data_IF_049543065371
#
_entry.id   IF_049543065371
#
_cell.length_a   1.000
_cell.length_b   1.000
_cell.length_c   1.000
_cell.angle_alpha   90.00
_cell.angle_beta   90.00
_cell.angle_gamma   90.00
#
_symmetry.space_group_name_H-M   'P 1'
#
loop_
_entity.id
_entity.type
_entity.pdbx_description
1 polymer ?
#
# COMPACT_ATOMS: atom_id res chain seq x y z
N UNK A 1 18.27 -5.11 -18.02
CA UNK A 1 19.08 -5.06 -16.61
C UNK A 1 20.28 -4.48 -17.24
N UNK A 2 20.90 -3.41 -16.32
CA UNK A 2 22.13 -2.92 -16.66
C UNK A 2 23.59 -3.67 -16.09
N UNK A 3 24.90 -3.48 -16.54
CA UNK A 3 26.03 -4.65 -16.24
C UNK A 3 26.02 -4.20 -14.54
N UNK A 4 25.31 -3.68 -13.36
CA UNK A 4 25.39 -3.47 -12.42
C UNK A 4 24.76 -4.11 -11.66
N UNK A 5 23.13 -4.41 -12.01
CA UNK A 5 22.02 -5.19 -11.57
C UNK A 5 22.53 -7.24 -11.24
N UNK A 6 22.06 -7.13 -9.73
CA UNK A 6 22.05 -8.32 -9.77
C UNK A 6 20.72 -8.98 -9.13
N UNK A 7 20.88 -10.38 -10.17
CA UNK A 7 19.61 -11.17 -9.95
C UNK A 7 20.25 -12.90 -9.17
N UNK A 8 19.59 -12.86 -8.50
CA UNK A 8 19.17 -14.43 -8.30
C UNK A 8 18.07 -15.57 -8.91
N UNK A 9 18.18 -16.37 -9.28
CA UNK A 9 16.96 -17.34 -9.82
C UNK A 9 16.59 -18.28 -8.85
N UNK A 10 15.84 -18.71 -8.28
CA UNK A 10 15.22 -19.69 -7.55
C UNK A 10 13.93 -20.28 -8.12
N UNK A 11 13.90 -21.85 -8.43
CA UNK A 11 12.91 -22.36 -8.90
C UNK A 11 12.19 -23.31 -7.42
N UNK A 12 11.08 -23.38 -7.35
CA UNK A 12 10.65 -24.31 -6.41
C UNK A 12 9.81 -25.53 -6.98
N UNK A 13 9.07 -26.64 -6.13
CA UNK A 13 8.21 -27.06 -5.90
C UNK A 13 7.61 -27.48 -4.76
N UNK A 14 8.19 -28.97 -4.70
CA UNK A 14 8.23 -29.58 -3.04
C UNK A 14 9.44 -28.83 -1.93
N UNK A 15 10.61 -28.43 -2.55
CA UNK A 15 11.81 -28.07 -2.21
C UNK A 15 12.00 -26.83 -3.18
N UNK A 16 12.60 -25.93 -2.75
CA UNK A 16 13.46 -24.64 -3.01
C UNK A 16 15.06 -25.32 -3.70
N UNK A 17 15.08 -24.46 -4.91
CA UNK A 17 16.35 -24.79 -5.75
C UNK A 17 17.22 -23.74 -6.25
N UNK A 18 17.99 -23.30 -5.71
CA UNK A 18 18.97 -21.93 -6.53
C UNK A 18 19.73 -22.43 -7.77
N UNK A 19 19.02 -21.89 -8.57
CA UNK A 19 19.34 -22.09 -10.01
C UNK A 19 20.60 -20.75 -10.59
N UNK A 20 21.03 -20.18 -9.69
CA UNK A 20 22.15 -18.79 -10.21
C UNK A 20 23.39 -19.06 -9.22
N UNK A 21 23.54 -19.93 -8.20
CA UNK A 21 24.66 -20.02 -7.30
C UNK A 21 24.71 -18.40 -6.56
N UNK A 22 23.75 -17.85 -5.72
CA UNK A 22 23.42 -16.92 -5.15
C UNK A 22 23.35 -15.48 -6.10
N UNK A 23 23.26 -14.50 -5.25
CA UNK A 23 22.79 -13.12 -6.07
C UNK A 23 24.03 -12.88 -6.59
N UNK A 24 24.42 -12.61 -8.16
CA UNK A 24 25.15 -12.30 -9.06
C UNK A 24 24.68 -11.10 -9.90
N UNK A 25 26.17 -10.70 -10.28
CA UNK A 25 26.20 -9.06 -11.39
C UNK A 25 25.96 -9.65 -12.17
N UNK A 26 25.09 -8.68 -13.16
CA UNK A 26 24.25 -9.34 -14.77
C UNK A 26 25.46 -8.84 -15.86
N UNK A 27 26.46 -9.29 -15.49
CA UNK A 27 27.12 -9.00 -16.73
C UNK A 27 27.06 -9.98 -17.91
N UNK A 28 27.36 -9.64 -19.24
CA UNK A 28 27.10 -10.16 -20.30
C UNK A 28 27.14 -11.77 -20.23
N UNK A 29 28.75 -12.41 -19.76
CA UNK A 29 28.76 -13.97 -20.19
C UNK A 29 27.84 -14.54 -19.02
N UNK A 30 27.40 -13.54 -17.72
CA UNK A 30 26.57 -13.79 -16.24
C UNK A 30 25.25 -14.69 -16.68
N UNK A 31 24.65 -13.41 -17.40
CA UNK A 31 23.36 -12.96 -18.43
C UNK A 31 23.33 -14.82 -19.11
N UNK A 32 24.08 -14.59 -20.03
CA UNK A 32 24.33 -15.90 -21.05
C UNK A 32 24.32 -17.41 -19.94
N UNK A 33 25.04 -17.38 -18.91
CA UNK A 33 24.91 -18.90 -18.76
C UNK A 33 24.11 -19.02 -17.34
N UNK A 34 23.33 -18.20 -17.54
CA UNK A 34 21.73 -18.36 -16.11
C UNK A 34 21.06 -18.67 -17.33
N UNK A 35 20.61 -17.69 -18.49
CA UNK A 35 19.58 -18.37 -19.71
C UNK A 35 19.66 -19.91 -19.48
N UNK A 36 21.05 -20.34 -20.49
CA UNK A 36 21.00 -21.61 -20.20
C UNK A 36 21.02 -22.28 -19.33
N UNK A 37 21.55 -21.97 -17.99
CA UNK A 37 21.03 -23.20 -16.25
C UNK A 37 19.43 -22.98 -16.18
N UNK A 38 18.80 -21.93 -16.41
CA UNK A 38 17.16 -21.72 -16.38
C UNK A 38 16.43 -22.84 -17.27
N UNK A 39 17.02 -22.37 -19.01
CA UNK A 39 16.49 -23.52 -19.62
C UNK A 39 16.87 -24.62 -19.78
N UNK A 40 17.55 -25.01 -19.67
CA UNK A 40 18.27 -26.57 -18.79
C UNK A 40 17.28 -27.31 -17.90
N UNK A 41 17.30 -26.28 -16.49
CA UNK A 41 16.94 -27.31 -15.34
C UNK A 41 15.24 -26.79 -14.74
N UNK A 42 14.89 -26.13 -15.73
CA UNK A 42 13.50 -25.61 -14.59
C UNK A 42 12.36 -26.55 -15.78
N UNK A 43 11.41 -27.54 -14.86
CA UNK A 43 11.06 -28.04 -15.37
C UNK A 43 9.62 -28.54 -14.11
N UNK A 44 8.48 -28.60 -14.74
CA UNK A 44 7.49 -28.76 -13.88
C UNK A 44 7.65 -30.70 -13.05
N UNK A 45 7.74 -30.46 -11.79
CA UNK A 45 7.97 -31.48 -10.83
C UNK A 45 7.22 -31.12 -9.69
N UNK A 46 7.31 -32.01 -8.83
CA UNK A 46 6.33 -32.02 -7.26
C UNK A 46 5.03 -31.22 -7.09
N UNK A 47 4.69 -30.80 -5.81
CA UNK A 47 3.71 -30.11 -5.51
C UNK A 47 4.26 -28.36 -5.51
N UNK A 48 3.49 -27.66 -4.75
CA UNK A 48 3.69 -26.02 -5.08
C UNK A 48 3.71 -25.48 -3.35
N UNK A 49 5.18 -25.52 -3.01
CA UNK A 49 5.89 -24.80 -1.74
C UNK A 49 5.97 -23.64 -1.97
N UNK A 50 5.31 -22.87 -1.80
CA UNK A 50 5.80 -21.52 -1.56
C UNK A 50 6.57 -20.54 -0.64
N UNK A 51 6.24 -21.06 0.57
CA UNK A 51 6.90 -21.00 2.09
C UNK A 51 8.84 -21.61 1.61
N UNK A 52 8.88 -22.12 0.95
CA UNK A 52 10.51 -22.87 0.48
C UNK A 52 11.06 -21.96 -0.14
N UNK A 53 10.59 -21.47 -1.50
CA UNK A 53 10.79 -20.87 -2.32
C UNK A 53 11.33 -19.38 -1.37
N UNK A 54 10.47 -18.91 -0.42
CA UNK A 54 10.48 -17.81 -0.14
C UNK A 54 11.46 -17.92 1.10
N UNK A 55 11.43 -18.74 1.43
CA UNK A 55 12.65 -19.06 2.38
C UNK A 55 14.22 -19.10 1.77
N UNK A 56 14.19 -19.34 0.92
CA UNK A 56 15.41 -19.39 0.38
C UNK A 56 15.91 -18.02 -0.42
N UNK A 57 14.95 -17.26 -1.18
CA UNK A 57 14.99 -16.02 -1.80
C UNK A 57 15.73 -15.01 -0.55
N UNK A 58 14.30 -14.92 0.80
CA UNK A 58 14.87 -13.76 1.98
C UNK A 58 16.49 -14.31 2.36
N UNK A 59 16.63 -15.45 2.49
CA UNK A 59 17.95 -15.45 2.50
C UNK A 59 19.02 -15.62 2.05
N UNK A 60 19.05 -15.42 0.58
CA UNK A 60 20.18 -14.67 -0.25
C UNK A 60 20.02 -13.12 -0.16
N UNK A 61 18.91 -12.91 0.04
CA UNK A 61 18.61 -10.91 -0.02
C UNK A 61 19.86 -10.87 1.37
N UNK A 62 19.12 -11.44 2.38
CA UNK A 62 19.49 -10.68 3.59
C UNK A 62 21.26 -11.60 3.84
N UNK A 63 22.04 -12.70 3.01
CA UNK A 63 23.30 -13.14 2.92
C UNK A 63 23.58 -12.38 2.15
N UNK A 64 23.18 -11.56 1.29
CA UNK A 64 24.21 -10.23 0.14
C UNK A 64 25.17 -9.42 0.76
N UNK A 65 26.19 -9.78 -0.06
CA UNK A 65 27.66 -8.57 0.42
C UNK A 65 27.19 -7.45 0.22
N UNK A 66 26.96 -7.08 -1.23
CA UNK A 66 25.93 -5.05 -1.21
C UNK A 66 24.73 -5.44 -0.98
N UNK A 67 24.18 -4.43 0.17
CA UNK A 67 22.89 -4.45 0.44
C UNK A 67 22.80 -3.10 -0.54
N UNK A 68 21.70 -3.43 -1.56
CA UNK A 68 21.86 -1.96 -2.33
C UNK A 68 20.53 -1.82 -2.14
N UNK A 69 20.23 -0.12 -1.82
CA UNK A 69 19.22 1.01 -1.82
C UNK A 69 17.85 0.00 -2.35
N UNK A 70 17.95 -0.45 -3.18
CA UNK A 70 16.79 -0.63 -3.93
C UNK A 70 16.77 -2.50 -4.33
N UNK A 71 15.60 -3.03 -4.03
CA UNK A 71 15.50 -4.48 -3.99
C UNK A 71 14.51 -5.25 -4.56
N UNK A 72 13.99 -6.45 -5.02
CA UNK A 72 12.93 -6.75 -5.26
C UNK A 72 12.87 -7.97 -4.89
N UNK A 73 12.00 -9.27 -4.71
CA UNK A 73 11.90 -9.92 -4.96
C UNK A 73 10.75 -10.37 -5.83
N UNK A 74 10.27 -11.37 -6.59
CA UNK A 74 9.36 -11.79 -7.71
C UNK A 74 8.66 -13.06 -7.68
N UNK A 75 7.69 -12.56 -6.98
CA UNK A 75 7.18 -14.40 -6.94
C UNK A 75 6.80 -14.90 -7.93
N UNK A 76 6.42 -16.11 -8.68
CA UNK A 76 5.72 -16.49 -9.93
C UNK A 76 5.11 -17.89 -9.26
N UNK A 77 3.72 -18.17 -9.60
CA UNK A 77 3.21 -19.33 -8.99
C UNK A 77 1.69 -19.34 -10.46
N UNK A 78 1.54 -20.50 -10.18
CA UNK A 78 0.05 -21.37 -11.27
C UNK A 78 -0.52 -22.16 -10.43
N UNK A 79 -0.03 -22.48 -9.49
CA UNK A 79 -0.85 -23.07 -8.42
C UNK A 79 -0.97 -23.07 -7.06
N UNK A 80 -1.56 -23.47 -6.27
CA UNK A 80 -2.02 -23.12 -4.61
C UNK A 80 -0.54 -23.95 -3.55
N UNK A 81 -0.81 -23.02 -2.63
CA UNK A 81 0.08 -23.76 -1.70
C UNK A 81 -0.03 -24.72 -1.02
N UNK A 82 0.50 -25.99 -0.78
CA UNK A 82 -0.20 -27.19 -0.17
C UNK A 82 0.28 -27.61 1.17
N UNK A 83 0.53 -26.61 1.83
CA UNK A 83 0.95 -26.42 3.29
C UNK A 83 0.76 -25.26 4.06
N UNK A 84 0.58 -25.43 5.01
CA UNK A 84 0.13 -24.28 6.23
C UNK A 84 1.78 -23.39 6.68
N UNK A 85 2.41 -22.38 5.72
CA UNK A 85 2.97 -21.98 6.59
C UNK A 85 2.93 -20.60 7.20
N UNK A 86 3.41 -20.23 8.10
CA UNK A 86 3.08 -18.36 8.82
C UNK A 86 3.98 -17.74 8.32
N UNK A 87 3.45 -17.46 6.87
CA UNK A 87 3.77 -16.17 5.80
C UNK A 87 3.97 -14.66 6.76
N UNK A 88 3.02 -14.53 7.40
CA UNK A 88 3.58 -13.36 8.54
C UNK A 88 4.87 -13.36 9.09
N UNK A 89 4.95 -14.20 9.82
CA UNK A 89 6.95 -14.60 10.04
C UNK A 89 7.72 -14.58 9.09
N UNK A 90 7.38 -14.68 8.12
CA UNK A 90 8.41 -15.06 6.85
C UNK A 90 8.58 -13.69 6.28
N UNK A 91 7.56 -12.84 5.82
CA UNK A 91 7.83 -11.49 5.53
C UNK A 91 8.08 -11.03 6.68
N UNK A 92 7.95 -10.73 7.34
CA UNK A 92 8.55 -9.61 8.68
C UNK A 92 10.37 -10.24 8.66
N UNK A 93 10.82 -11.32 7.92
CA UNK A 93 12.20 -11.35 7.80
C UNK A 93 13.10 -11.03 6.81
N UNK A 94 11.81 -10.37 5.54
CA UNK A 94 12.06 -9.45 4.62
C UNK A 94 13.26 -8.01 4.70
N UNK A 95 14.42 -8.25 4.25
CA UNK A 95 15.47 -6.89 4.72
C UNK A 95 14.74 -5.65 4.16
N UNK A 96 15.11 -5.01 4.84
CA UNK A 96 14.09 -3.47 4.72
C UNK A 96 14.79 -2.92 3.30
N UNK A 97 14.39 -2.00 2.35
CA UNK A 97 15.02 -1.82 1.00
C UNK A 97 14.53 -2.87 -0.32
N UNK A 98 14.16 -4.58 0.44
CA UNK A 98 13.36 -5.29 -0.67
C UNK A 98 11.99 -4.93 -0.86
N UNK A 99 11.29 -5.27 -1.42
CA UNK A 99 9.92 -5.26 -1.89
C UNK A 99 9.33 -6.64 -2.79
N UNK A 100 8.38 -6.98 -2.32
CA UNK A 100 7.58 -8.64 -2.53
C UNK A 100 6.73 -8.33 -3.44
N UNK A 101 6.75 -8.90 -5.07
CA UNK A 101 6.15 -8.70 -5.69
C UNK A 101 5.45 -10.08 -6.01
N UNK A 102 3.64 -10.09 -5.78
CA UNK A 102 3.18 -11.49 -6.34
C UNK A 102 3.04 -11.70 -7.58
N UNK A 103 2.94 -12.56 -8.37
CA UNK A 103 2.48 -13.13 -9.78
C UNK A 103 1.76 -13.87 -9.36
N UNK A 104 0.18 -14.01 -9.71
CA UNK A 104 -0.26 -15.87 -10.03
C UNK A 104 -1.29 -15.63 -11.36
N UNK A 105 -0.47 -17.28 -11.84
CA UNK A 105 -1.13 -17.52 -13.33
C UNK A 105 -2.68 -18.30 -13.51
N UNK A 106 -3.15 -18.03 -14.23
CA UNK A 106 -4.58 -18.69 -14.46
C UNK A 106 -5.05 -18.88 -12.83
N UNK A 107 -6.46 -19.62 -13.01
CA UNK A 107 -7.07 -19.64 -12.00
C UNK A 107 -7.00 -20.72 -10.75
N UNK A 108 -5.58 -21.36 -10.89
CA UNK A 108 -4.41 -22.32 -10.18
C UNK A 108 -4.08 -21.82 -8.80
N UNK A 109 -4.43 -20.79 -8.50
CA UNK A 109 -3.53 -19.93 -7.56
C UNK A 109 -4.23 -19.38 -6.74
N UNK A 110 -4.14 -18.67 -5.40
CA UNK A 110 -5.05 -18.59 -4.66
C UNK A 110 -4.56 -16.66 -4.56
N UNK A 111 -5.39 -16.27 -5.09
CA UNK A 111 -4.95 -14.51 -5.12
C UNK A 111 -5.48 -13.75 -3.69
N UNK A 112 -5.72 -14.39 -2.98
CA UNK A 112 -6.00 -13.92 -1.60
C UNK A 112 -4.53 -14.05 -1.03
N UNK A 113 -4.03 -15.10 -0.96
CA UNK A 113 -2.72 -15.62 -0.01
C UNK A 113 -1.35 -14.39 -1.19
N UNK A 114 -1.81 -14.22 -2.43
CA UNK A 114 -0.39 -13.57 -2.73
C UNK A 114 -0.77 -11.84 -2.88
N UNK A 115 -1.88 -11.88 -2.39
CA UNK A 115 -2.15 -10.28 -2.66
C UNK A 115 -1.44 -10.35 -0.57
N UNK A 116 -1.83 -10.72 -0.12
CA UNK A 116 -1.12 -10.56 1.87
C UNK A 116 -0.03 -10.88 1.71
N UNK A 117 1.06 -11.89 0.41
CA UNK A 117 2.24 -11.70 0.79
C UNK A 117 2.92 -10.90 0.31
N UNK A 118 2.22 -9.91 -0.85
CA UNK A 118 2.48 -8.78 -1.70
C UNK A 118 2.57 -7.71 -0.56
N UNK A 119 1.09 -7.58 0.41
CA UNK A 119 1.30 -6.49 0.67
C UNK A 119 2.15 -6.23 2.09
N UNK A 120 2.14 -7.28 3.10
CA UNK A 120 3.23 -7.95 4.04
C UNK A 120 4.67 -7.76 3.68
N UNK A 121 5.10 -7.97 2.33
CA UNK A 121 6.05 -8.09 1.64
C UNK A 121 7.15 -6.56 1.56
N UNK A 122 6.57 -5.74 2.59
CA UNK A 122 6.71 -4.35 2.47
C UNK A 122 5.95 -3.48 0.96
N UNK A 123 4.68 -3.88 1.16
CA UNK A 123 3.68 -3.34 0.09
C UNK A 123 3.72 -3.14 -1.09
N UNK A 124 4.21 -4.53 -1.50
CA UNK A 124 4.06 -4.96 -2.98
C UNK A 124 2.86 -5.19 -3.57
N UNK A 125 3.02 -5.11 -4.89
CA UNK A 125 1.90 -5.43 -5.92
C UNK A 125 1.65 -6.91 -5.94
N UNK A 126 0.07 -7.62 -6.04
CA UNK A 126 -0.23 -8.90 -6.88
C UNK A 126 -0.61 -8.26 -7.94
N UNK A 127 -0.04 -9.06 -8.99
CA UNK A 127 -0.51 -9.11 -10.41
C UNK A 127 -1.27 -10.65 -11.07
N UNK A 128 -2.40 -10.40 -11.17
CA UNK A 128 -2.85 -11.70 -12.14
C UNK A 128 -2.70 -10.98 -13.79
N UNK A 129 -2.51 -13.04 -13.66
CA UNK A 129 -1.62 -12.75 -15.24
C UNK A 129 -2.50 -14.10 -16.14
N UNK A 130 -3.72 -13.76 -16.74
CA UNK A 130 -4.28 -14.41 -17.72
C UNK A 130 -3.95 -15.51 -18.91
N UNK A 131 -2.87 -14.67 -19.44
CA UNK A 131 -2.02 -15.07 -20.86
C UNK A 131 -0.90 -14.69 -21.13
N UNK A 132 0.02 -15.93 -20.64
CA UNK A 132 1.69 -15.64 -20.76
C UNK A 132 2.36 -14.52 -21.51
N UNK A 133 1.48 -13.92 -22.85
CA UNK A 133 1.84 -13.15 -23.45
C UNK A 133 2.23 -11.48 -22.71
N UNK A 134 1.37 -11.22 -21.51
CA UNK A 134 0.85 -10.54 -20.64
C UNK A 134 1.86 -10.59 -19.29
N UNK A 135 2.87 -11.93 -19.59
CA UNK A 135 4.25 -11.87 -18.13
C UNK A 135 5.12 -10.32 -18.92
N UNK A 136 5.42 -9.88 -19.75
CA UNK A 136 6.60 -9.17 -20.05
C UNK A 136 6.18 -7.62 -19.65
N UNK A 137 5.11 -7.22 -19.92
CA UNK A 137 4.26 -6.30 -19.49
C UNK A 137 4.29 -6.17 -17.73
N UNK A 138 3.57 -7.23 -17.29
CA UNK A 138 3.49 -7.75 -16.03
C UNK A 138 4.99 -7.57 -15.05
N UNK A 139 5.86 -7.76 -15.46
CA UNK A 139 7.31 -7.83 -14.96
C UNK A 139 8.49 -6.25 -15.62
N UNK A 140 7.39 -5.77 -16.89
CA UNK A 140 8.12 -4.51 -17.28
C UNK A 140 7.48 -3.66 -16.37
N UNK A 141 6.03 -3.30 -15.61
CA UNK A 141 5.54 -2.80 -14.90
C UNK A 141 6.46 -2.90 -13.49
N UNK A 142 6.28 -4.04 -12.66
CA UNK A 142 6.86 -4.31 -11.14
C UNK A 142 8.57 -3.81 -11.33
N UNK A 143 8.83 -3.62 -12.58
CA UNK A 143 10.62 -3.39 -12.76
C UNK A 143 10.73 -1.98 -13.22
N UNK A 144 9.72 -1.20 -13.57
CA UNK A 144 9.32 0.01 -14.03
C UNK A 144 9.48 1.31 -12.28
N UNK A 145 8.35 0.11 -11.60
CA UNK A 145 8.14 0.76 -10.02
C UNK A 145 9.23 1.10 -9.26
N UNK A 146 10.52 -0.05 -9.48
CA UNK A 146 11.88 -0.57 -8.97
C UNK A 146 13.04 0.68 -9.71
N UNK A 147 13.19 1.01 -10.94
CA UNK A 147 13.89 2.08 -10.92
C UNK A 147 13.31 3.52 -11.16
N UNK A 148 12.15 4.01 -10.35
CA UNK A 148 11.50 4.90 -10.21
C UNK A 148 11.82 5.78 -8.75
N UNK A 149 11.89 4.41 -7.96
CA UNK A 149 12.35 4.91 -6.17
C UNK A 149 12.97 5.82 -6.34
N UNK A 150 12.64 6.97 -5.76
CA UNK A 150 13.45 8.79 -5.47
C UNK A 150 13.46 8.74 -3.85
N UNK A 151 12.74 8.32 -3.19
CA UNK A 151 12.75 7.91 -1.83
C UNK A 151 12.59 6.91 -0.57
N UNK A 152 13.69 6.94 0.01
CA UNK A 152 13.41 5.30 0.78
C UNK A 152 12.85 5.79 2.12
N UNK A 153 12.32 5.09 3.06
CA UNK A 153 11.99 4.78 4.60
C UNK A 153 11.10 6.46 4.77
N UNK A 154 10.43 6.90 3.50
CA UNK A 154 9.53 7.93 4.07
C UNK A 154 9.10 8.06 5.19
N UNK A 155 9.41 8.77 6.15
CA UNK A 155 8.46 9.34 7.15
C UNK A 155 7.99 10.60 7.69
N UNK A 156 6.79 10.92 7.48
CA UNK A 156 6.01 12.05 7.78
C UNK A 156 6.12 12.51 8.93
N UNK A 157 6.44 13.31 9.32
CA UNK A 157 6.41 14.09 11.25
C UNK A 157 5.54 15.08 11.35
N UNK A 158 4.66 14.22 12.07
CA UNK A 158 3.89 15.66 12.60
C UNK A 158 4.05 16.11 13.71
N UNK A 159 4.34 17.37 14.82
CA UNK A 159 4.52 17.92 15.38
C UNK A 159 3.51 19.02 15.62
N UNK A 160 2.50 18.69 16.81
CA UNK A 160 1.30 19.75 17.13
C UNK A 160 1.60 20.05 18.69
N UNK A 161 1.16 21.39 18.80
CA UNK A 161 1.33 21.73 20.48
C UNK A 161 0.16 21.51 21.28
N UNK A 162 0.40 21.12 22.71
CA UNK A 162 -0.42 19.92 23.31
C UNK A 162 -1.67 20.29 23.63
N UNK A 163 -2.05 21.31 22.78
CA UNK A 163 -3.26 21.33 23.40
C UNK A 163 -4.48 21.42 21.86
N UNK A 164 -3.56 20.44 20.98
CA UNK A 164 -4.06 19.75 19.67
C UNK A 164 -3.24 18.49 19.43
N UNK A 165 -4.44 17.69 19.10
CA UNK A 165 -4.06 16.36 18.74
C UNK A 165 -4.80 15.25 17.69
N UNK A 166 -4.12 14.51 16.99
CA UNK A 166 -4.76 13.76 15.91
C UNK A 166 -5.49 12.82 16.66
N UNK A 167 -6.78 12.65 16.45
CA UNK A 167 -7.70 11.90 17.45
C UNK A 167 -8.15 10.15 16.48
N UNK A 168 -8.14 10.85 15.03
CA UNK A 168 -8.40 9.71 14.22
C UNK A 168 -7.21 9.78 12.64
N UNK A 169 -7.25 8.72 12.42
CA UNK A 169 -6.27 8.74 10.78
C UNK A 169 -7.16 8.03 9.85
N UNK A 170 -7.24 8.13 8.95
CA UNK A 170 -7.95 8.05 7.43
C UNK A 170 -6.68 7.39 6.53
N UNK A 171 -5.92 7.34 6.79
CA UNK A 171 -4.75 7.23 5.98
C UNK A 171 -4.28 5.52 6.32
N UNK A 172 -4.31 4.86 5.66
CA UNK A 172 -3.52 2.95 5.79
C UNK A 172 -2.20 3.16 6.19
N UNK A 173 -1.28 4.18 6.29
CA UNK A 173 -0.21 3.75 6.14
C UNK A 173 -0.21 3.70 8.11
N UNK A 174 1.04 3.00 8.55
CA UNK A 174 1.39 2.76 9.89
C UNK A 174 2.10 3.97 10.32
N UNK A 175 1.24 4.39 11.84
CA UNK A 175 1.82 5.72 12.70
C UNK A 175 2.12 5.13 13.97
N UNK A 176 3.73 5.61 14.19
CA UNK A 176 3.76 6.14 15.70
C UNK A 176 3.69 7.22 16.76
N UNK A 177 2.84 7.23 17.67
CA UNK A 177 2.05 6.25 18.21
C UNK A 177 0.98 5.37 17.81
N UNK A 178 1.60 4.19 18.32
CA UNK A 178 -0.20 3.39 17.06
C UNK A 178 -1.57 3.52 17.82
N UNK A 179 -1.25 4.13 18.86
CA UNK A 179 -2.66 4.66 19.66
C UNK A 179 -3.41 6.27 19.69
N UNK A 180 -4.56 6.70 19.56
CA UNK A 180 -4.52 8.42 19.34
C UNK A 180 -5.81 8.26 20.35
N UNK A 181 -5.66 9.33 21.22
CA UNK A 181 -5.12 10.64 20.41
C UNK A 181 -3.65 10.79 20.47
N UNK A 182 -2.67 11.71 19.65
CA UNK A 182 -1.35 11.99 19.99
C UNK A 182 -1.01 13.66 19.18
N UNK A 183 -0.32 14.33 20.34
CA UNK A 183 0.11 15.71 19.38
C UNK A 183 0.97 15.50 18.45
N UNK A 184 1.91 14.71 18.88
CA UNK A 184 2.79 13.54 17.94
C UNK A 184 2.91 12.88 17.52
N UNK A 185 3.07 12.82 16.22
CA UNK A 185 2.61 11.16 15.41
C UNK A 185 3.88 11.69 13.85
N UNK A 186 4.16 10.16 13.75
CA UNK A 186 5.29 9.97 12.65
C UNK A 186 4.34 8.92 11.75
N UNK A 187 4.25 9.27 10.77
CA UNK A 187 3.33 8.14 9.95
C UNK A 187 4.26 7.42 8.38
N UNK A 188 4.71 6.34 8.66
CA UNK A 188 5.58 5.69 7.95
C UNK A 188 4.74 5.32 6.67
N UNK A 189 5.92 5.79 5.47
CA UNK A 189 5.18 5.82 3.77
C UNK A 189 6.40 4.80 3.49
N UNK A 190 7.36 3.88 3.70
CA UNK A 190 8.47 2.92 3.40
C UNK A 190 8.37 4.14 1.94
N UNK A 191 8.65 3.17 1.04
CA UNK A 191 9.46 3.99 0.07
C UNK A 191 8.54 4.65 -0.99
N UNK A 192 9.16 5.68 -1.77
CA UNK A 192 8.26 6.62 -2.91
C UNK A 192 9.22 6.99 -4.03
N UNK A 193 8.33 6.22 -5.49
CA UNK A 193 8.74 6.54 -6.44
C UNK A 193 8.12 7.88 -7.71
N UNK A 194 9.39 8.05 -8.05
CA UNK A 194 9.19 9.19 -9.02
C UNK A 194 7.71 9.41 -9.50
N UNK A 195 7.23 10.45 -10.15
CA UNK A 195 6.32 10.82 -10.17
C UNK A 195 4.51 10.01 -9.39
N UNK A 196 5.29 9.40 -8.36
CA UNK A 196 3.80 8.73 -7.37
C UNK A 196 4.03 9.68 -6.30
N UNK A 197 2.51 9.92 -5.77
CA UNK A 197 1.93 11.14 -4.85
C UNK A 197 1.10 10.12 -4.26
N UNK A 198 1.32 10.83 -2.77
CA UNK A 198 0.55 9.91 -1.44
C UNK A 198 -0.02 11.28 -0.60
N UNK A 199 -1.10 10.49 -0.06
CA UNK A 199 -2.28 11.66 0.86
C UNK A 199 -2.27 11.01 1.81
N UNK A 200 -1.86 12.01 3.15
CA UNK A 200 -2.36 11.57 4.30
C UNK A 200 -3.40 12.37 4.63
N UNK A 201 -4.65 11.58 5.08
CA UNK A 201 -5.65 11.99 5.80
C UNK A 201 -5.90 12.11 7.04
N UNK A 202 -6.06 12.87 7.81
CA UNK A 202 -6.19 12.76 9.42
C UNK A 202 -7.68 13.54 10.02
N UNK A 203 -8.05 13.49 11.15
CA UNK A 203 -8.79 14.36 12.56
C UNK A 203 -8.05 14.65 13.19
N UNK A 204 -7.70 16.16 13.32
CA UNK A 204 -7.64 17.57 14.42
C UNK A 204 -8.21 17.36 15.29
N UNK A 205 -7.94 17.20 16.67
CA UNK A 205 -9.00 18.35 17.98
C UNK A 205 -8.53 19.52 17.94
N UNK A 206 -9.51 20.51 17.56
CA UNK A 206 -8.88 21.86 18.06
C UNK A 206 -9.87 22.12 19.04
N UNK A 207 -9.24 22.80 19.83
CA UNK A 207 -9.98 23.11 21.42
C UNK A 207 -10.85 24.33 21.20
N UNK A 208 -11.85 24.69 21.90
CA UNK A 208 -12.66 26.24 21.80
C UNK A 208 -11.65 27.27 21.86
N UNK A 209 -11.78 28.30 21.28
CA UNK A 209 -10.86 29.22 21.41
C UNK A 209 -11.33 30.58 22.42
N UNK A 210 -10.77 30.58 23.63
CA UNK A 210 -10.82 30.81 25.21
C UNK A 210 -11.03 32.48 25.09
N UNK A 211 -9.48 32.88 24.58
CA UNK A 211 -9.00 34.47 24.10
C UNK A 211 -9.46 35.25 22.84
N UNK A 212 -8.74 36.14 22.73
CA UNK A 212 -9.26 37.46 21.65
C UNK A 212 -8.00 36.92 20.83
N UNK A 213 -8.17 36.43 19.45
CA UNK A 213 -7.36 36.32 18.95
C UNK A 213 -5.67 36.38 18.36
N UNK A 214 -4.95 36.33 18.87
CA UNK A 214 -3.52 36.74 18.18
C UNK A 214 -3.32 36.46 17.34
N UNK A 215 -2.56 36.98 15.94
CA UNK A 215 -2.83 36.98 14.43
C UNK A 215 -1.90 35.22 14.36
N UNK A 216 -2.68 34.64 13.16
CA UNK A 216 -2.26 33.27 13.31
C UNK A 216 -1.75 32.17 13.87
N UNK A 217 -2.38 31.66 14.93
CA UNK A 217 -1.63 30.94 15.62
C UNK A 217 -0.76 29.76 14.69
N UNK A 218 0.26 29.16 15.01
CA UNK A 218 1.25 28.09 14.81
C UNK A 218 0.63 27.58 15.26
N UNK A 219 -0.24 26.45 15.20
CA UNK A 219 -0.64 25.09 16.01
C UNK A 219 0.37 24.02 15.57
N UNK A 220 0.95 23.79 14.88
CA UNK A 220 1.82 22.52 15.01
C UNK A 220 2.97 22.58 13.51
N UNK A 221 3.59 21.92 13.43
CA UNK A 221 4.58 21.66 12.11
C UNK A 221 4.56 20.16 11.82
N UNK A 222 5.28 20.40 10.22
CA UNK A 222 5.21 18.90 9.73
C UNK A 222 6.40 19.04 8.96
N UNK A 223 7.08 17.89 9.19
CA UNK A 223 8.59 17.72 8.44
C UNK A 223 8.34 16.00 8.10
N UNK A 224 9.82 16.06 6.73
CA UNK A 224 9.73 14.88 5.89
C UNK A 224 11.20 14.47 5.99
N UNK A 225 10.87 13.09 6.45
CA UNK A 225 12.96 12.31 6.45
C UNK A 225 12.73 11.01 5.75
N UNK A 226 13.43 11.11 5.25
CA UNK A 226 13.56 10.15 3.83
C UNK A 226 15.33 9.56 3.47
N UNK A 227 15.36 8.64 3.23
CA UNK A 227 16.88 8.34 2.70
C UNK A 227 16.63 8.67 0.84
N UNK A 228 17.99 9.87 0.05
CA UNK A 228 17.65 9.96 -0.89
C UNK A 228 18.19 8.54 -1.87
N UNK A 229 17.26 8.24 -2.53
CA UNK A 229 17.57 6.66 -3.54
C UNK A 229 18.82 6.72 -4.42
N UNK A 230 18.84 8.25 -4.68
CA UNK A 230 19.90 8.24 -6.02
C UNK A 230 21.34 8.66 -4.97
N UNK A 231 21.09 9.09 -4.18
CA UNK A 231 22.68 9.64 -3.52
C UNK A 231 22.18 8.56 -2.56
N UNK A 232 21.91 8.09 -1.98
CA UNK A 232 22.40 7.53 -0.35
C UNK A 232 22.18 8.42 0.95
N UNK A 233 21.74 9.86 0.73
CA UNK A 233 21.89 10.74 1.83
C UNK A 233 20.47 10.89 2.55
N UNK A 234 20.83 10.31 4.24
CA UNK A 234 19.33 10.89 4.71
C UNK A 234 19.19 12.57 4.49
N UNK A 235 18.07 12.71 4.25
CA UNK A 235 17.21 13.79 3.93
C UNK A 235 16.08 14.36 4.90
N UNK A 236 16.37 15.50 5.64
CA UNK A 236 15.33 16.20 6.27
C UNK A 236 15.00 17.57 6.36
N UNK A 237 13.70 17.30 5.23
CA UNK A 237 13.24 18.61 5.13
C UNK A 237 13.29 19.71 6.36
N UNK A 238 13.11 21.10 5.91
CA UNK A 238 12.69 22.22 6.79
C UNK A 238 10.90 22.09 7.15
N UNK A 239 10.74 22.61 8.61
CA UNK A 239 9.64 22.27 8.79
C UNK A 239 8.65 23.30 8.57
N UNK A 240 7.36 23.12 7.92
CA UNK A 240 6.36 23.96 7.76
C UNK A 240 5.14 23.92 8.64
N UNK A 241 5.01 25.35 8.96
CA UNK A 241 4.02 25.25 10.02
C UNK A 241 2.32 24.85 9.60
N UNK A 242 1.50 24.63 10.30
CA UNK A 242 0.29 24.72 10.39
C UNK A 242 -0.20 25.66 11.09
N UNK A 243 -1.05 26.81 10.48
CA UNK A 243 -1.75 27.76 10.99
C UNK A 243 -2.66 27.81 10.58
N UNK A 244 -3.93 28.37 12.24
CA UNK A 244 -4.94 28.43 12.79
C UNK A 244 -5.43 30.07 12.32
N UNK A 245 -6.61 30.02 11.50
CA UNK A 245 -7.07 31.56 11.40
C UNK A 245 -8.48 31.31 11.63
N UNK A 246 -8.47 32.15 12.58
CA UNK A 246 -9.95 32.74 13.36
C UNK A 246 -10.95 33.16 12.14
N UNK A 247 -12.20 32.48 12.34
CA UNK A 247 -13.04 32.90 11.13
C UNK A 247 -13.59 34.53 10.56
N UNK A 248 -13.90 34.93 12.47
CA UNK A 248 -14.40 36.33 12.61
C UNK A 248 -12.99 37.49 12.21
N UNK A 249 -11.97 37.07 11.48
CA UNK A 249 -10.77 37.49 11.42
C UNK A 249 -10.77 37.92 9.30
N UNK A 250 -11.58 36.78 8.85
CA UNK A 250 -12.00 36.56 7.25
C UNK A 250 -12.76 37.53 6.54
N UNK A 251 -12.69 38.08 5.85
CA UNK A 251 -13.47 38.06 5.20
C UNK A 251 -14.97 37.20 4.39
N UNK A 252 -16.00 37.62 4.23
CA UNK A 252 -17.19 36.64 4.03
C UNK A 252 -16.89 35.79 2.47
N UNK A 253 -15.94 36.38 1.92
CA UNK A 253 -15.53 35.73 0.64
C UNK A 253 -14.16 35.01 0.69
N UNK A 254 -13.71 35.03 1.68
CA UNK A 254 -12.34 34.48 2.30
C UNK A 254 -12.46 32.99 1.35
N UNK A 255 -11.23 32.41 0.53
CA UNK A 255 -11.16 31.35 -0.16
C UNK A 255 -10.85 30.18 1.08
N UNK A 256 -10.33 30.83 2.56
CA UNK A 256 -10.24 29.70 3.73
C UNK A 256 -11.46 28.85 4.15
N UNK A 257 -12.74 29.86 4.00
CA UNK A 257 -13.86 29.59 4.44
C UNK A 257 -14.64 28.15 3.47
N UNK A 258 -13.96 28.03 2.34
CA UNK A 258 -14.46 27.03 1.33
C UNK A 258 -14.33 26.32 1.80
N UNK A 259 -14.67 24.36 1.85
CA UNK A 259 -14.24 23.28 2.03
C UNK A 259 -13.05 23.17 1.13
N UNK A 260 -11.93 22.95 1.09
CA UNK A 260 -10.84 22.53 0.24
C UNK A 260 -11.36 21.47 -0.77
N UNK A 261 -11.36 21.69 -1.72
CA UNK A 261 -11.97 20.49 -2.84
C UNK A 261 -11.13 19.06 -2.74
N UNK A 262 -9.56 19.20 -2.43
CA UNK A 262 -8.55 18.06 -2.79
C UNK A 262 -8.84 16.94 -1.17
N UNK A 263 -9.28 18.10 0.06
CA UNK A 263 -9.08 17.39 1.01
C UNK A 263 -10.33 16.32 0.92
N UNK A 264 -11.53 17.05 0.61
CA UNK A 264 -12.74 16.81 0.81
C UNK A 264 -13.30 15.05 -0.15
N UNK A 265 -12.52 15.16 -1.49
CA UNK A 265 -11.85 14.06 -2.20
C UNK A 265 -11.31 12.90 -1.77
N UNK A 266 -9.96 13.22 -0.57
CA UNK A 266 -9.46 11.96 -0.24
C UNK A 266 -10.26 11.73 1.16
N UNK A 267 -10.88 12.47 1.65
CA UNK A 267 -11.81 12.47 2.74
C UNK A 267 -12.57 11.43 2.56
N UNK A 268 -13.29 11.77 1.76
CA UNK A 268 -14.34 10.31 0.91
C UNK A 268 -13.69 9.14 0.78
N UNK A 269 -12.48 9.27 -0.23
CA UNK A 269 -12.00 7.85 -0.61
C UNK A 269 -12.11 7.15 0.49
N UNK A 270 -10.91 7.96 1.58
CA UNK A 270 -10.71 7.36 2.78
C UNK A 270 -11.86 6.50 3.86
N UNK A 271 -12.72 7.20 3.90
CA UNK A 271 -13.87 6.70 4.85
C UNK A 271 -14.84 6.04 3.80
N UNK A 272 -14.99 6.13 2.58
CA UNK A 272 -16.00 4.99 1.96
C UNK A 272 -14.85 3.92 2.32
N UNK A 273 -13.38 3.43 1.63
CA UNK A 273 -12.76 2.64 1.56
C UNK A 273 -12.65 1.73 2.90
N UNK A 274 -13.46 2.73 4.30
CA UNK A 274 -13.29 2.13 5.60
C UNK A 274 -14.61 1.58 5.92
N UNK A 275 -15.83 2.15 5.27
CA UNK A 275 -16.80 1.88 5.43
C UNK A 275 -17.38 0.82 4.75
N UNK A 276 -16.71 0.23 3.69
CA UNK A 276 -16.93 -0.46 2.59
C UNK A 276 -16.22 -2.12 3.66
N UNK A 277 -15.11 -1.45 4.52
CA UNK A 277 -14.35 -3.25 4.90
C UNK A 277 -15.70 -3.26 6.04
N UNK A 278 -15.76 -2.12 6.41
CA UNK A 278 -16.69 -2.44 8.01
C UNK A 278 -18.26 -2.46 7.87
N UNK A 279 -18.79 -2.42 6.52
CA UNK A 279 -19.89 -3.16 6.28
C UNK A 279 -20.06 -4.62 6.04
N UNK A 280 -18.63 -5.36 5.01
CA UNK A 280 -18.24 -6.01 4.97
C UNK A 280 -18.65 -7.42 6.36
N UNK A 281 -17.69 -6.89 7.34
CA UNK A 281 -17.46 -7.62 8.72
C UNK A 281 -18.92 -7.46 9.04
N UNK A 282 -19.72 -6.33 9.07
CA UNK A 282 -20.93 -6.90 9.98
C UNK A 282 -21.93 -7.55 9.73
N UNK A 283 -22.52 -8.69 10.70
CA UNK A 283 -22.89 -9.51 10.49
C UNK A 283 -24.69 -8.99 10.69
N UNK A 284 -24.71 -8.04 10.88
CA UNK A 284 -26.60 -7.15 10.83
C UNK A 284 -26.64 -6.51 9.52
N UNK A 285 -27.36 -7.44 8.42
CA UNK A 285 -27.22 -6.48 7.45
C UNK A 285 -27.98 -5.29 7.45
N UNK A 286 -29.06 -5.04 8.08
CA UNK A 286 -29.92 -3.69 7.90
C UNK A 286 -28.97 -2.57 8.36
N UNK A 287 -27.94 -2.72 9.82
CA UNK A 287 -26.95 -2.11 9.73
C UNK A 287 -25.61 -1.86 8.77
N UNK A 288 -25.36 -3.18 8.07
CA UNK A 288 -24.70 -2.59 6.84
C UNK A 288 -24.98 -2.12 6.09
N UNK A 289 -25.84 -1.89 6.20
CA UNK A 289 -27.25 -1.57 4.58
C UNK A 289 -27.22 0.15 5.50
N UNK A 290 -27.59 0.70 6.70
CA UNK A 290 -27.53 2.01 7.24
C UNK A 290 -26.16 2.89 6.86
N UNK A 291 -24.81 1.92 7.03
CA UNK A 291 -24.05 2.72 7.00
C UNK A 291 -23.29 2.91 5.41
N UNK A 292 -23.45 1.76 4.57
CA UNK A 292 -23.22 2.66 3.08
C UNK A 292 -24.19 3.44 2.79
N UNK A 293 -25.35 3.73 3.53
CA UNK A 293 -26.56 4.70 2.92
C UNK A 293 -25.83 5.90 3.41
N UNK A 294 -25.50 5.94 4.77
CA UNK A 294 -25.28 7.05 5.44
C UNK A 294 -23.89 7.69 4.78
N UNK A 295 -22.83 6.38 4.25
CA UNK A 295 -21.52 7.15 3.67
C UNK A 295 -22.34 7.53 1.88
N UNK A 296 -22.65 6.99 1.03
CA UNK A 296 -23.78 7.38 0.05
C UNK A 296 -24.27 8.82 0.21
N UNK A 297 -25.33 9.36 1.09
CA UNK A 297 -25.56 10.51 1.66
C UNK A 297 -24.68 11.97 1.80
N UNK A 298 -23.26 11.54 2.53
CA UNK A 298 -22.36 11.75 2.60
C UNK A 298 -21.83 12.62 1.38
N UNK A 299 -21.32 11.59 0.38
CA UNK A 299 -20.47 12.08 -0.57
C UNK A 299 -21.31 12.62 -1.68
N UNK A 300 -22.76 12.54 -1.82
CA UNK A 300 -23.85 12.87 -2.59
C UNK A 300 -23.87 14.54 -2.27
N UNK A 301 -23.57 14.95 -0.60
CA UNK A 301 -23.75 16.03 -0.25
C UNK A 301 -22.53 16.83 -0.58
N UNK A 302 -21.59 16.27 -0.93
CA UNK A 302 -19.75 16.64 -0.64
C UNK A 302 -19.42 17.94 -1.53
N UNK A 303 -18.78 18.18 -1.21
CA UNK A 303 -17.93 19.56 -2.39
C UNK A 303 -17.50 18.49 -4.03
N UNK A 304 -17.19 17.38 -3.48
CA UNK A 304 -16.33 16.98 -4.53
C UNK A 304 -17.43 15.84 -4.90
N UNK A 305 -18.89 15.50 -4.70
CA UNK A 305 -19.48 14.82 -5.36
C UNK A 305 -19.61 14.22 -6.68
N UNK A 306 -19.28 15.45 -7.50
CA UNK A 306 -18.99 15.61 -9.34
C UNK A 306 -18.17 14.81 -9.76
N UNK A 307 -17.03 14.69 -8.69
CA UNK A 307 -15.73 13.82 -9.53
C UNK A 307 -15.92 13.11 -9.72
N UNK A 308 -15.01 12.51 -10.59
CA UNK A 308 -14.83 10.97 -11.50
C UNK A 308 -14.70 10.12 -10.41
N UNK A 309 -13.74 9.98 -9.50
CA UNK A 309 -13.25 9.22 -8.44
C UNK A 309 -14.63 9.31 -7.37
N UNK A 310 -15.00 10.32 -7.10
CA UNK A 310 -16.32 10.41 -5.89
C UNK A 310 -17.52 9.38 -7.16
N UNK A 311 -17.55 9.81 -7.93
CA UNK A 311 -18.72 9.24 -9.17
C UNK A 311 -18.70 7.11 -9.44
N UNK A 312 -17.46 7.00 -9.12
CA UNK A 312 -16.79 5.83 -8.65
C UNK A 312 -17.38 5.01 -8.01
N UNK A 313 -17.20 6.05 -6.53
CA UNK A 313 -17.15 5.27 -5.40
C UNK A 313 -18.66 5.18 -5.14
N UNK A 314 -19.49 6.32 -5.20
CA UNK A 314 -20.74 5.90 -5.47
C UNK A 314 -21.58 4.91 -6.09
N UNK A 315 -21.08 4.61 -7.81
CA UNK A 315 -21.25 3.29 -8.28
C UNK A 315 -20.90 1.98 -7.04
N UNK A 316 -19.90 1.64 -6.81
CA UNK A 316 -19.05 0.57 -6.31
C UNK A 316 -19.80 0.59 -4.59
N UNK A 317 -20.51 1.62 -3.97
CA UNK A 317 -21.77 1.39 -3.04
C UNK A 317 -22.81 0.64 -3.21
N UNK A 318 -23.35 1.54 -4.54
CA UNK A 318 -24.56 1.00 -4.85
C UNK A 318 -24.90 -0.56 -5.73
N UNK A 319 -23.54 -0.87 -6.15
CA UNK A 319 -23.54 -2.24 -6.52
C UNK A 319 -22.97 -3.44 -5.88
N UNK A 320 -22.57 -3.01 -4.74
CA UNK A 320 -22.32 -3.70 -3.04
C UNK A 320 -23.59 -3.76 -2.43
N UNK A 321 -24.18 -2.97 -2.56
CA UNK A 321 -25.81 -3.11 -2.21
C UNK A 321 -26.89 -4.02 -3.07
N UNK A 322 -26.58 -3.82 -3.72
CA UNK A 322 -27.83 -4.56 -4.91
C UNK A 322 -27.23 -6.03 -4.80
N UNK A 323 -26.07 -6.58 -5.22
CA UNK A 323 -25.51 -7.80 -5.06
C UNK A 323 -25.83 -8.60 -3.97
N UNK A 324 -25.33 -8.19 -2.49
CA UNK A 324 -26.41 -8.43 -1.59
C UNK A 324 -27.70 -9.14 -1.36
N UNK A 325 -28.18 -7.75 -1.69
CA UNK A 325 -29.61 -8.37 -1.88
C UNK A 325 -30.01 -9.14 -2.90
N UNK A 326 -29.45 -9.16 -4.17
CA UNK A 326 -30.25 -10.59 -4.63
C UNK A 326 -29.56 -11.75 -4.53
N UNK A 327 -28.26 -11.63 -3.51
CA UNK A 327 -27.97 -13.51 -3.41
C UNK A 327 -29.02 -13.72 -2.33
N UNK A 328 -29.59 -12.59 -1.41
CA UNK A 328 -30.65 -13.38 0.08
C UNK A 328 -32.01 -13.02 -0.57
N UNK A 329 -32.72 -12.54 -1.63
CA UNK A 329 -33.67 -13.01 -2.39
C UNK A 329 -34.67 -14.28 -3.04
N UNK A 330 -32.83 -14.62 -3.60
CA UNK A 330 -32.59 -15.84 -4.52
C UNK A 330 -32.40 -17.38 -3.12
N UNK A 331 -32.00 -17.25 -1.93
CA UNK A 331 -31.67 -17.87 -0.77
C UNK A 331 -33.09 -17.92 -0.31
N UNK A 332 -33.63 -16.89 -0.17
CA UNK A 332 -35.55 -16.93 0.77
C UNK A 332 -36.64 -17.19 -0.51
N UNK A 333 -36.46 -17.49 -1.37
CA UNK A 333 -37.00 -17.96 -2.43
C UNK A 333 -36.78 -19.46 -2.31
N UNK A 334 -35.71 -19.20 -2.36
CA UNK A 334 -35.01 -20.88 -2.32
C UNK A 334 -35.69 -22.21 -1.03
N UNK A 335 -36.21 -21.83 -0.02
CA UNK A 335 -36.43 -21.92 1.22
C UNK A 335 -37.78 -21.72 1.89
N UNK A 336 -38.72 -21.30 0.67
CA UNK A 336 -40.19 -21.37 0.98
C UNK A 336 -40.65 -22.17 -0.15
#
# INVERSE_FOLDING_TARGET
MNSLDRLAIVSFDTKAYDRSNGLNMMTHAKQQTLHTAVAQNIHAGGGTYIGSGLEMGIRMLINRRTKNPVGAMLLLTDGQDNQHHDYSQLMRTLPDGVVCHTFGYGLGHRAALLSQLAEQGHGGTFTFIDQVDSIALAFATARGTLFTCVAQNLNVKLDFDGSYAVTHSHSIYRHEPALLPSSQITFKLNDLNSEESRNLVFQLNVPALVEQPNNNDIIGRVSIEYTDAINGRQIHTPTIPFLLVHPAQLTPDSPLLVINYALDLQRNRAETSRVLKEAVNEPNYERARELLNAQLAKIRSSVSAQDPLCQQLIRDLEYQYTSQYELRTTMTNMYM
#
